data_IF_289631523223
#
_entry.id   IF_289631523223
#
_cell.length_a   1.000
_cell.length_b   1.000
_cell.length_c   1.000
_cell.angle_alpha   90.00
_cell.angle_beta   90.00
_cell.angle_gamma   90.00
#
_symmetry.space_group_name_H-M   'P 1'
#
loop_
_entity.id
_entity.type
_entity.pdbx_description
1 polymer ?
#
# COMPACT_ATOMS: atom_id res chain seq x y z
N UNK A 1 -9.06 -20.05 1.87
CA UNK A 1 -7.63 -20.61 2.41
C UNK A 1 -8.30 -21.98 3.46
N UNK A 2 -9.47 -22.56 3.26
CA UNK A 2 -10.30 -23.77 3.53
C UNK A 2 -9.77 -23.53 5.44
N UNK A 3 -9.61 -24.73 5.61
CA UNK A 3 -9.52 -24.84 7.38
C UNK A 3 -8.24 -23.90 7.98
N UNK A 4 -6.97 -23.48 7.25
CA UNK A 4 -6.49 -22.62 7.59
C UNK A 4 -6.54 -21.21 7.50
N UNK A 5 -7.67 -21.01 7.31
CA UNK A 5 -7.91 -19.38 6.95
C UNK A 5 -6.88 -17.94 6.87
N UNK A 6 -7.09 -17.30 7.52
CA UNK A 6 -6.28 -15.84 7.17
C UNK A 6 -4.50 -16.63 7.57
N UNK A 7 -4.26 -17.44 8.02
CA UNK A 7 -3.15 -17.90 8.37
C UNK A 7 -2.60 -18.96 6.99
N UNK A 8 -3.57 -19.18 6.05
CA UNK A 8 -2.64 -19.63 4.43
C UNK A 8 -2.47 -18.57 3.74
N UNK A 9 -3.17 -17.06 4.08
CA UNK A 9 -2.97 -15.86 3.00
C UNK A 9 -1.65 -15.38 3.75
N UNK A 10 -1.34 -14.95 4.87
CA UNK A 10 -0.36 -14.60 5.43
C UNK A 10 0.70 -15.79 5.41
N UNK A 11 1.18 -16.50 5.21
CA UNK A 11 2.40 -17.81 5.03
C UNK A 11 2.45 -18.00 3.49
N UNK A 12 1.50 -18.30 3.12
CA UNK A 12 0.95 -18.34 1.13
C UNK A 12 1.72 -17.30 0.20
N UNK A 13 1.14 -16.63 0.83
CA UNK A 13 1.05 -15.33 -0.02
C UNK A 13 2.11 -14.23 0.16
N UNK A 14 1.48 -12.99 1.34
CA UNK A 14 1.96 -11.47 2.30
C UNK A 14 3.52 -12.11 2.31
N UNK A 15 3.25 -12.64 3.22
CA UNK A 15 5.30 -13.20 3.76
C UNK A 15 6.10 -13.57 2.45
N UNK A 16 5.29 -14.42 1.25
CA UNK A 16 6.21 -14.53 0.12
C UNK A 16 6.83 -13.02 -0.84
N UNK A 17 5.67 -12.52 -1.12
CA UNK A 17 5.52 -11.29 -1.88
C UNK A 17 6.45 -9.92 -1.06
N UNK A 18 6.54 -9.87 0.40
CA UNK A 18 7.16 -9.05 1.11
C UNK A 18 8.76 -9.05 0.90
N UNK A 19 9.14 -10.87 1.06
CA UNK A 19 10.64 -10.96 0.74
C UNK A 19 11.36 -11.08 -0.38
N UNK A 20 10.10 -11.32 -1.68
CA UNK A 20 10.50 -10.93 -2.82
C UNK A 20 10.63 -10.04 -3.46
N UNK A 21 10.18 -9.05 -2.26
CA UNK A 21 10.33 -7.35 -3.01
C UNK A 21 8.93 -7.34 -4.54
N UNK A 22 8.15 -7.56 -4.07
CA UNK A 22 7.01 -7.60 -5.20
C UNK A 22 5.98 -6.15 -4.94
N UNK A 23 6.03 -5.36 -5.88
CA UNK A 23 5.48 -4.25 -6.05
C UNK A 23 3.97 -4.16 -5.55
N UNK A 24 3.44 -5.13 -6.14
CA UNK A 24 1.98 -5.54 -5.62
C UNK A 24 1.34 -5.40 -4.18
N UNK A 25 2.76 -5.55 -3.44
CA UNK A 25 2.84 -5.67 -1.67
C UNK A 25 2.45 -4.00 -1.11
N UNK A 26 3.12 -3.15 -1.85
CA UNK A 26 2.73 -1.47 -1.53
C UNK A 26 0.95 -1.26 -2.77
N UNK A 27 0.35 -2.28 -2.91
CA UNK A 27 -0.85 -2.00 -3.97
C UNK A 27 -1.31 -0.30 -3.95
N UNK A 28 -1.36 0.38 -2.75
CA UNK A 28 -1.69 1.94 -3.14
C UNK A 28 -0.89 2.76 -4.15
N UNK A 29 0.71 2.42 -3.49
CA UNK A 29 1.77 2.96 -4.13
C UNK A 29 1.62 2.25 -5.91
N UNK A 30 1.20 1.08 -6.10
CA UNK A 30 0.74 0.22 -7.54
C UNK A 30 0.26 0.54 -8.22
N UNK A 31 -1.04 1.21 -7.89
CA UNK A 31 -2.09 2.04 -8.12
C UNK A 31 -2.00 3.31 -8.44
N UNK A 32 -0.78 4.12 -8.25
CA UNK A 32 -0.28 5.87 -8.35
C UNK A 32 -0.73 6.57 -6.94
N UNK A 33 -0.87 6.32 -5.88
CA UNK A 33 -1.00 7.00 -5.11
C UNK A 33 -0.64 8.44 -4.70
N UNK A 34 0.86 7.44 -4.76
CA UNK A 34 1.76 9.15 -4.82
C UNK A 34 1.94 9.63 -5.62
N UNK A 35 1.75 9.64 -7.21
CA UNK A 35 1.89 10.42 -8.21
C UNK A 35 0.13 11.37 -7.88
N UNK A 36 -0.92 10.64 -7.40
CA UNK A 36 -2.41 11.55 -6.88
C UNK A 36 -1.90 12.42 -5.70
N UNK A 37 -1.24 11.88 -4.86
CA UNK A 37 -0.69 12.92 -3.95
C UNK A 37 0.34 14.36 -4.56
N UNK A 38 1.09 13.97 -5.31
CA UNK A 38 2.07 14.67 -5.70
C UNK A 38 1.31 15.78 -6.84
N UNK A 39 0.04 15.45 -7.71
CA UNK A 39 -0.40 15.84 -8.11
C UNK A 39 -1.48 17.15 -7.63
N UNK A 40 -2.12 16.50 -6.43
CA UNK A 40 -2.93 17.49 -5.26
C UNK A 40 -1.88 18.38 -4.99
N UNK A 41 -0.91 18.04 -3.81
CA UNK A 41 0.44 18.64 -3.48
C UNK A 41 0.27 20.49 -4.95
N UNK A 42 0.81 19.71 -5.53
CA UNK A 42 0.92 20.55 -6.99
C UNK A 42 -0.19 21.54 -7.33
N UNK A 43 -1.31 21.43 -7.19
CA UNK A 43 -2.38 22.04 -7.33
C UNK A 43 -2.89 23.03 -6.01
N UNK A 44 -3.27 22.73 -4.58
CA UNK A 44 -3.64 23.03 -3.61
C UNK A 44 -2.39 22.95 -2.79
N UNK A 45 -1.43 23.02 -2.91
CA UNK A 45 -0.40 23.27 -1.93
C UNK A 45 -0.45 22.69 -0.52
N UNK A 46 -0.34 23.34 0.62
CA UNK A 46 -0.32 22.56 2.22
C UNK A 46 -1.62 22.67 2.51
N UNK A 47 -3.04 22.75 2.02
CA UNK A 47 -4.25 22.09 1.88
C UNK A 47 -4.82 21.16 1.03
N UNK A 48 -3.44 20.21 0.56
CA UNK A 48 -3.86 19.00 -0.22
C UNK A 48 -4.41 18.13 0.48
N UNK A 49 -5.69 17.36 0.18
CA UNK A 49 -6.01 16.08 1.06
C UNK A 49 -5.34 14.71 0.56
N UNK A 50 -4.35 14.71 0.55
CA UNK A 50 -3.74 13.32 0.58
C UNK A 50 -3.65 11.67 0.89
N UNK A 51 -3.87 11.52 0.28
CA UNK A 51 -4.10 9.62 0.80
C UNK A 51 -2.52 9.54 1.84
N UNK A 52 -1.68 9.50 1.28
CA UNK A 52 -0.85 9.28 2.53
C UNK A 52 -0.78 10.11 3.53
N UNK A 53 -0.76 10.00 4.55
CA UNK A 53 -0.51 9.81 6.03
C UNK A 53 -0.26 8.96 7.25
N UNK A 54 -0.54 9.25 8.58
CA UNK A 54 -0.22 8.26 9.62
C UNK A 54 -0.91 6.83 9.13
N UNK A 55 -2.01 7.07 8.86
CA UNK A 55 -2.85 5.52 8.56
C UNK A 55 -2.41 5.07 7.34
N UNK A 56 -1.83 5.71 6.83
CA UNK A 56 -1.35 4.97 5.49
C UNK A 56 -1.14 3.64 5.60
N UNK A 57 -2.14 2.16 4.67
CA UNK A 57 -1.07 1.06 4.96
C UNK A 57 0.48 0.70 4.03
N UNK A 58 0.82 1.52 3.24
CA UNK A 58 2.01 1.71 2.96
C UNK A 58 3.18 1.44 3.54
N UNK A 59 3.23 2.47 4.92
CA UNK A 59 3.61 2.46 6.04
C UNK A 59 4.13 1.44 6.93
N UNK A 60 3.00 -0.03 6.58
CA UNK A 60 2.96 -0.85 7.31
C UNK A 60 3.84 -2.24 6.27
N UNK A 61 4.52 -1.76 5.48
CA UNK A 61 5.21 -2.67 4.35
C UNK A 61 6.57 -1.99 4.05
#
# INVERSE_FOLDING_TARGET
FGDLGMLGYVAGVQRKEIRQGIACVKHQNMAGSDMGDAHKEYFSGDQALKASGKDNTMNQF
#
